data_IF_390243090515
#
_entry.id   IF_390243090515
#
_cell.length_a   1.000
_cell.length_b   1.000
_cell.length_c   1.000
_cell.angle_alpha   90.00
_cell.angle_beta   90.00
_cell.angle_gamma   90.00
#
_symmetry.space_group_name_H-M   'P 1'
#
loop_
_entity.id
_entity.type
_entity.pdbx_description
1 polymer ?
#
# COMPACT_ATOMS: atom_id res chain seq x y z
N UNK A 1 -24.61 -23.55 7.31
CA UNK A 1 -22.83 -22.94 6.82
C UNK A 1 -22.86 -24.37 5.96
N UNK A 2 -21.71 -24.17 5.42
CA UNK A 2 -21.49 -24.60 4.55
C UNK A 2 -19.53 -24.82 4.48
N UNK A 3 -19.71 -25.74 5.22
CA UNK A 3 -17.96 -25.71 5.93
C UNK A 3 -16.97 -26.80 4.84
N UNK A 4 -16.29 -26.43 4.05
CA UNK A 4 -15.76 -27.54 2.84
C UNK A 4 -14.38 -28.52 3.60
N UNK A 5 -15.06 -28.82 4.70
CA UNK A 5 -14.33 -29.87 5.61
C UNK A 5 -14.38 -31.33 4.31
N UNK A 6 -12.91 -31.64 3.78
CA UNK A 6 -12.66 -32.94 3.19
C UNK A 6 -12.95 -32.08 1.96
N UNK A 7 -12.77 -31.30 1.27
CA UNK A 7 -12.77 -31.06 -0.17
C UNK A 7 -11.38 -30.61 -0.53
N UNK A 8 -10.70 -31.25 -1.71
CA UNK A 8 -9.59 -31.41 -2.15
C UNK A 8 -9.65 -31.03 -3.60
N UNK A 9 -9.07 -29.72 -3.53
CA UNK A 9 -8.30 -29.23 -5.58
C UNK A 9 -7.05 -29.29 -5.77
N UNK A 10 -7.43 -29.71 -7.13
CA UNK A 10 -6.53 -29.92 -7.66
C UNK A 10 -6.27 -28.65 -9.22
N UNK A 11 -5.11 -27.86 -9.38
CA UNK A 11 -4.74 -27.03 -9.82
C UNK A 11 -4.09 -27.92 -11.35
N UNK A 12 -4.39 -27.55 -12.58
CA UNK A 12 -3.97 -27.81 -13.54
C UNK A 12 -2.74 -26.59 -14.13
N UNK A 13 -2.14 -26.77 -15.31
CA UNK A 13 -1.20 -26.06 -15.58
C UNK A 13 -1.93 -25.25 -16.66
N UNK A 14 -3.50 -25.45 -17.16
CA UNK A 14 -4.18 -24.88 -18.13
C UNK A 14 -5.04 -24.16 -17.73
N UNK A 15 -4.96 -24.06 -15.95
CA UNK A 15 -5.79 -22.91 -15.01
C UNK A 15 -6.55 -23.86 -14.64
N UNK A 16 -7.37 -24.97 -15.05
CA UNK A 16 -8.64 -25.42 -14.88
C UNK A 16 -8.20 -26.07 -13.10
N UNK A 17 -9.49 -25.97 -12.64
CA UNK A 17 -9.51 -26.59 -11.38
C UNK A 17 -10.36 -27.84 -11.49
N UNK A 18 -9.85 -28.98 -10.71
CA UNK A 18 -10.23 -30.37 -10.02
C UNK A 18 -10.79 -29.55 -8.85
N UNK A 19 -12.13 -29.79 -8.36
CA UNK A 19 -12.49 -30.27 -6.86
C UNK A 19 -12.93 -31.40 -6.71
N UNK A 20 -12.63 -32.05 -5.89
CA UNK A 20 -12.94 -33.45 -4.99
C UNK A 20 -13.64 -33.63 -3.88
N UNK A 21 -15.14 -33.90 -3.52
CA UNK A 21 -15.79 -33.42 -2.31
C UNK A 21 -15.47 -34.27 -1.68
N UNK A 22 -16.12 -34.64 -0.52
CA UNK A 22 -15.82 -35.44 0.55
C UNK A 22 -16.62 -36.66 0.29
N UNK A 23 -17.73 -36.34 -0.33
CA UNK A 23 -18.76 -37.80 -1.15
C UNK A 23 -18.00 -38.56 -2.02
N UNK A 24 -16.95 -37.74 -2.52
CA UNK A 24 -16.43 -38.83 -3.92
C UNK A 24 -16.59 -37.85 -5.13
N UNK A 25 -17.63 -36.81 -5.24
CA UNK A 25 -18.16 -36.60 -6.45
C UNK A 25 -16.78 -35.46 -7.04
N UNK A 26 -16.71 -35.38 -8.55
CA UNK A 26 -15.84 -34.48 -9.20
C UNK A 26 -16.30 -33.14 -9.92
N UNK A 27 -15.71 -32.43 -9.59
CA UNK A 27 -16.28 -30.97 -10.01
C UNK A 27 -15.20 -30.15 -10.94
N UNK A 28 -15.37 -30.21 -12.20
CA UNK A 28 -14.25 -29.44 -13.13
C UNK A 28 -14.65 -27.75 -13.47
N UNK A 29 -13.81 -26.88 -13.00
CA UNK A 29 -13.94 -25.59 -13.28
C UNK A 29 -12.87 -24.96 -14.85
N UNK A 30 -13.55 -24.61 -15.01
CA UNK A 30 -12.16 -23.85 -16.60
C UNK A 30 -12.85 -22.35 -16.58
N UNK A 31 -11.88 -21.53 -16.74
CA UNK A 31 -11.83 -20.26 -16.38
C UNK A 31 -12.17 -20.35 -17.73
N UNK A 32 -13.16 -18.75 -17.57
CA UNK A 32 -14.03 -18.74 -18.76
C UNK A 32 -12.74 -17.53 -19.78
N UNK A 33 -11.64 -17.58 -19.21
CA UNK A 33 -10.31 -16.83 -20.24
C UNK A 33 -10.37 -17.54 -20.99
N UNK A 34 -10.34 -19.25 -20.76
CA UNK A 34 -9.60 -20.26 -21.45
C UNK A 34 -10.53 -20.24 -23.03
N UNK A 35 -11.86 -19.71 -23.11
CA UNK A 35 -12.78 -19.10 -24.16
C UNK A 35 -12.48 -18.00 -24.89
N UNK A 36 -11.78 -17.09 -24.33
CA UNK A 36 -11.71 -15.69 -24.78
C UNK A 36 -10.30 -15.35 -25.42
N UNK A 37 -9.57 -16.54 -24.45
CA UNK A 37 -7.59 -16.18 -24.75
C UNK A 37 -6.82 -17.22 -24.56
N UNK A 38 -7.43 -18.07 -25.33
CA UNK A 38 -7.23 -19.63 -25.55
C UNK A 38 -5.25 -19.71 -25.27
N UNK A 39 -4.55 -18.66 -25.81
CA UNK A 39 -3.48 -18.85 -26.17
C UNK A 39 -2.35 -18.40 -24.62
N UNK A 40 -3.00 -17.65 -23.89
CA UNK A 40 -2.80 -17.23 -22.77
C UNK A 40 -2.69 -18.01 -21.61
N UNK A 41 -3.86 -19.21 -21.83
CA UNK A 41 -4.24 -20.31 -21.13
C UNK A 41 -3.02 -21.63 -21.42
N UNK A 42 -2.78 -21.69 -22.51
CA UNK A 42 -1.93 -22.65 -22.78
C UNK A 42 -0.01 -22.83 -21.88
N UNK A 43 -0.13 -23.27 -21.16
CA UNK A 43 0.98 -24.28 -20.33
C UNK A 43 2.40 -23.68 -20.72
N UNK A 44 2.58 -22.31 -20.00
CA UNK A 44 4.36 -21.55 -21.11
C UNK A 44 5.38 -22.55 -20.58
N UNK A 45 5.11 -24.03 -20.04
CA UNK A 45 6.14 -24.24 -19.68
C UNK A 45 5.90 -25.29 -18.24
N UNK A 46 6.64 -26.53 -17.65
CA UNK A 46 6.40 -27.07 -16.62
C UNK A 46 6.90 -25.86 -15.83
N UNK A 47 5.84 -25.81 -14.56
CA UNK A 47 5.47 -25.67 -13.71
C UNK A 47 6.76 -26.05 -12.29
N UNK A 48 7.25 -25.64 -11.87
CA UNK A 48 8.49 -26.09 -10.95
C UNK A 48 7.82 -27.17 -10.16
N UNK A 49 7.76 -27.91 -10.20
CA UNK A 49 7.30 -28.97 -9.18
C UNK A 49 8.03 -28.40 -7.43
N UNK A 50 7.01 -27.92 -6.88
CA UNK A 50 6.80 -27.80 -4.96
C UNK A 50 7.71 -29.25 -4.65
N UNK A 51 8.59 -28.66 -4.33
CA UNK A 51 9.24 -29.90 -3.03
C UNK A 51 8.32 -30.22 -2.31
N UNK A 52 8.08 -31.37 -1.75
CA UNK A 52 6.92 -31.67 -0.67
C UNK A 52 7.73 -30.84 0.63
N UNK A 53 6.50 -29.78 1.40
CA UNK A 53 6.59 -29.08 2.50
C UNK A 53 7.71 -28.85 2.71
N UNK A 54 8.51 -28.05 3.50
CA UNK A 54 9.70 -28.29 4.12
C UNK A 54 9.35 -29.00 5.26
N UNK A 55 10.06 -30.12 5.33
CA UNK A 55 9.95 -31.05 6.80
C UNK A 55 10.42 -30.25 8.29
N UNK A 56 10.76 -29.27 7.51
CA UNK A 56 11.57 -28.26 8.83
C UNK A 56 10.83 -26.91 9.03
N UNK A 57 10.32 -26.97 9.76
CA UNK A 57 9.18 -25.98 10.86
C UNK A 57 10.50 -25.01 10.51
N UNK A 58 10.65 -23.96 9.58
CA UNK A 58 11.44 -23.15 9.16
C UNK A 58 11.47 -21.96 10.33
N UNK A 59 12.95 -21.74 10.68
CA UNK A 59 12.69 -19.85 11.65
C UNK A 59 12.46 -20.19 12.95
N UNK A 60 13.51 -19.72 13.99
CA UNK A 60 13.71 -19.30 15.09
C UNK A 60 12.46 -18.96 15.49
N UNK A 61 11.24 -19.06 16.20
CA UNK A 61 10.21 -19.10 16.98
C UNK A 61 9.74 -18.03 17.91
N UNK A 62 11.60 -17.63 18.06
CA UNK A 62 12.03 -16.13 18.36
C UNK A 62 11.75 -14.92 18.22
N UNK A 63 11.87 -14.84 16.49
CA UNK A 63 11.88 -13.84 15.78
C UNK A 63 10.60 -12.90 15.65
N UNK A 64 10.91 -11.79 16.97
CA UNK A 64 9.89 -10.93 16.79
C UNK A 64 9.29 -9.81 16.03
N UNK A 65 8.14 -9.88 15.49
CA UNK A 65 8.51 -8.23 14.70
C UNK A 65 8.59 -7.07 15.75
N UNK A 66 9.47 -6.38 15.15
CA UNK A 66 9.81 -4.78 15.80
C UNK A 66 8.66 -4.36 16.39
N UNK A 67 8.51 -3.91 17.69
CA UNK A 67 7.60 -2.99 17.94
C UNK A 67 8.03 -1.67 17.77
N UNK A 68 6.77 -1.00 17.87
CA UNK A 68 7.02 0.43 17.53
C UNK A 68 7.62 1.28 18.07
N UNK A 69 8.48 1.98 18.31
CA UNK A 69 8.73 2.79 19.57
C UNK A 69 8.16 3.87 19.53
N UNK A 70 7.42 4.47 18.82
CA UNK A 70 6.58 5.71 18.79
C UNK A 70 4.93 5.36 18.23
N UNK A 71 4.08 6.28 19.08
CA UNK A 71 3.23 6.26 18.58
C UNK A 71 2.27 6.79 17.31
N UNK A 72 1.49 6.21 16.83
CA UNK A 72 0.69 6.83 15.68
C UNK A 72 0.51 8.47 15.50
N UNK A 73 -0.16 8.88 16.51
CA UNK A 73 -0.72 10.45 17.31
C UNK A 73 0.76 10.79 17.42
N UNK A 74 2.18 10.05 17.90
CA UNK A 74 2.97 10.77 18.36
C UNK A 74 4.13 11.36 16.72
N UNK A 75 3.81 10.54 15.68
CA UNK A 75 4.52 10.66 14.43
C UNK A 75 3.48 11.49 13.80
N UNK A 76 2.75 11.81 13.70
CA UNK A 76 2.01 12.59 12.97
C UNK A 76 1.65 13.97 13.63
N UNK A 77 1.76 13.81 14.91
CA UNK A 77 2.11 15.27 15.59
C UNK A 77 3.41 15.83 15.25
N UNK A 78 4.50 15.20 15.15
CA UNK A 78 5.88 15.32 15.14
C UNK A 78 6.04 15.91 13.40
N UNK A 79 5.64 15.02 12.77
CA UNK A 79 5.47 15.36 11.22
C UNK A 79 4.89 16.95 10.74
N UNK A 80 3.24 17.01 11.48
CA UNK A 80 2.75 18.53 11.83
C UNK A 80 3.64 19.15 12.19
N UNK A 81 4.26 19.04 13.57
CA UNK A 81 5.35 20.31 13.53
C UNK A 81 6.51 20.98 12.93
N UNK A 82 7.07 19.50 12.26
CA UNK A 82 8.16 20.23 11.38
C UNK A 82 7.92 20.87 10.13
N UNK A 83 6.93 20.04 9.80
CA UNK A 83 5.87 21.13 8.49
C UNK A 83 5.67 22.52 8.76
N UNK A 84 4.79 22.88 9.77
CA UNK A 84 4.34 23.99 10.03
C UNK A 84 5.51 25.18 10.60
N UNK A 85 7.17 24.21 10.95
CA UNK A 85 8.12 25.26 11.45
C UNK A 85 8.71 25.20 9.76
N UNK A 86 9.15 24.27 8.81
CA UNK A 86 9.49 24.44 7.62
C UNK A 86 8.86 25.58 6.97
N UNK A 87 7.49 25.61 6.86
CA UNK A 87 6.53 26.48 6.25
C UNK A 87 6.85 27.91 6.89
N UNK A 88 6.66 28.38 8.38
CA UNK A 88 7.02 29.65 8.94
C UNK A 88 8.60 29.80 8.66
N UNK A 89 9.38 29.36 7.96
CA UNK A 89 10.91 29.95 7.81
C UNK A 89 10.49 29.96 6.50
N UNK A 90 10.04 29.77 5.52
CA UNK A 90 10.05 29.47 4.03
C UNK A 90 9.32 30.73 3.91
N UNK A 91 8.29 30.89 4.91
CA UNK A 91 7.44 32.49 5.22
C UNK A 91 8.21 33.71 5.15
N UNK A 92 9.10 33.39 6.00
CA UNK A 92 10.37 34.51 6.38
C UNK A 92 11.27 34.52 5.53
N UNK A 93 11.81 33.89 4.35
CA UNK A 93 12.48 34.00 3.29
C UNK A 93 12.13 34.93 2.40
N UNK A 94 10.97 35.23 2.14
CA UNK A 94 10.51 36.26 0.82
C UNK A 94 10.78 37.83 2.05
N UNK A 95 10.36 37.73 3.07
CA UNK A 95 10.29 39.34 3.42
C UNK A 95 11.56 40.26 3.48
N UNK A 96 12.55 39.23 3.73
CA UNK A 96 14.18 39.90 3.72
C UNK A 96 14.78 39.97 2.49
N UNK A 97 14.03 40.49 1.42
CA UNK A 97 14.33 40.22 -0.24
C UNK A 97 13.28 41.65 -0.71
N UNK A 98 12.25 42.20 0.09
CA UNK A 98 11.49 43.15 -0.25
C UNK A 98 11.58 44.43 0.21
N UNK A 99 13.11 44.62 1.01
CA UNK A 99 13.42 45.63 1.82
C UNK A 99 14.86 46.15 0.97
N UNK A 100 15.35 46.00 -0.56
CA UNK A 100 15.69 47.04 -1.21
C UNK A 100 14.99 47.51 -2.65
N UNK A 101 14.29 47.87 -2.35
CA UNK A 101 13.55 48.75 -3.68
C UNK A 101 13.95 50.15 -3.22
N UNK A 102 15.03 50.66 -3.69
CA UNK A 102 15.52 52.03 -2.84
C UNK A 102 15.46 53.10 -4.31
N UNK A 103 14.23 53.29 -4.70
CA UNK A 103 13.07 54.29 -5.46
C UNK A 103 11.81 54.52 -5.40
N UNK A 104 11.86 55.95 -4.92
CA UNK A 104 10.90 56.47 -5.45
C UNK A 104 9.22 56.67 -5.23
N UNK A 105 8.83 57.66 -4.44
CA UNK A 105 7.52 58.10 -3.85
C UNK A 105 6.29 57.45 -3.28
N UNK A 106 6.37 58.00 -1.81
CA UNK A 106 4.66 58.68 -1.40
C UNK A 106 3.86 58.14 -1.14
N UNK A 107 3.65 57.67 -0.16
CA UNK A 107 1.87 57.38 0.41
C UNK A 107 1.57 56.63 1.79
N UNK A 108 1.40 58.03 2.32
CA UNK A 108 0.85 58.23 3.91
C UNK A 108 0.50 56.81 4.80
N UNK A 109 1.09 56.48 6.23
CA UNK A 109 1.03 55.73 7.21
C UNK A 109 -0.53 55.43 7.58
N UNK A 110 -1.36 54.65 7.61
CA UNK A 110 -2.19 54.26 9.04
C UNK A 110 -3.61 54.12 8.44
N UNK A 111 -4.09 53.20 8.00
CA UNK A 111 -5.45 52.54 10.16
C UNK A 111 -5.87 51.02 9.62
N UNK A 112 -5.40 50.25 10.46
CA UNK A 112 -6.36 48.86 11.05
C UNK A 112 -7.24 48.07 10.09
N UNK A 113 -7.03 47.04 10.88
CA UNK A 113 -7.85 45.80 10.87
C UNK A 113 -8.63 45.27 9.95
N UNK A 114 -8.19 43.86 8.87
CA UNK A 114 -9.05 42.62 8.92
C UNK A 114 -7.84 41.44 9.12
N UNK A 115 -8.04 40.91 9.27
CA UNK A 115 -7.07 39.52 9.61
C UNK A 115 -7.55 38.72 8.37
N UNK A 116 -6.99 38.20 7.37
CA UNK A 116 -8.30 37.16 6.05
C UNK A 116 -8.39 35.72 6.91
N UNK A 117 -9.60 34.71 6.66
CA UNK A 117 -9.73 33.47 7.51
C UNK A 117 -8.83 32.71 6.45
N UNK A 118 -8.66 31.63 7.75
CA UNK A 118 -8.39 30.57 7.00
C UNK A 118 -6.98 30.05 7.72
#
# INVERSE_FOLDING_TARGET
>A
MKTFWGWRDQQLPDGTVLWRLSDGSTYVTTPGSAWLFPQLCAPTGPAPRWAAEPTGRCGERTAMMPKRKRTRAQNRAHYIATERRHNRQARQVPERQTATCDFGCSGIVGDDDDPPPF
#
